data_IF_781182400908
#
_entry.id   IF_781182400908
#
_cell.length_a   1.000
_cell.length_b   1.000
_cell.length_c   1.000
_cell.angle_alpha   90.00
_cell.angle_beta   90.00
_cell.angle_gamma   90.00
#
_symmetry.space_group_name_H-M   'P 1'
#
loop_
_entity.id
_entity.type
_entity.pdbx_description
1 polymer ?
#
# COMPACT_ATOMS: atom_id res chain seq x y z
N UNK A 1 47.31 -29.18 -21.80
CA UNK A 1 46.08 -29.69 -22.08
C UNK A 1 45.08 -29.36 -21.26
N UNK A 2 43.92 -28.84 -21.51
CA UNK A 2 42.39 -28.31 -20.37
C UNK A 2 42.59 -27.63 -19.65
N UNK A 3 42.13 -26.29 -19.95
CA UNK A 3 41.60 -25.19 -19.24
C UNK A 3 41.16 -24.10 -20.17
N UNK A 4 39.70 -24.79 -20.73
CA UNK A 4 38.76 -23.80 -22.17
C UNK A 4 37.77 -24.59 -21.55
N UNK A 5 37.04 -23.78 -21.12
CA UNK A 5 35.55 -23.23 -20.83
C UNK A 5 35.17 -22.51 -19.38
N UNK A 6 35.70 -21.38 -19.18
CA UNK A 6 34.90 -20.11 -18.54
C UNK A 6 33.90 -19.35 -19.28
N UNK A 7 32.48 -20.31 -19.02
CA UNK A 7 31.70 -20.04 -19.33
C UNK A 7 30.81 -18.61 -19.17
N UNK A 8 31.40 -17.60 -19.56
CA UNK A 8 30.88 -16.24 -19.80
C UNK A 8 29.58 -15.95 -19.74
N UNK A 9 28.76 -16.77 -19.11
CA UNK A 9 27.11 -16.74 -18.89
C UNK A 9 26.74 -15.95 -17.46
N UNK A 10 27.77 -15.86 -16.58
CA UNK A 10 27.19 -15.09 -14.87
C UNK A 10 27.26 -13.64 -15.10
N UNK A 11 27.91 -13.16 -16.16
CA UNK A 11 28.05 -11.72 -15.68
C UNK A 11 27.58 -10.75 -16.92
N UNK A 12 26.40 -11.07 -17.23
CA UNK A 12 25.46 -10.59 -17.94
C UNK A 12 24.18 -10.14 -17.20
N UNK A 13 23.84 -10.00 -15.86
CA UNK A 13 22.64 -10.09 -14.93
C UNK A 13 23.41 -9.16 -14.27
N UNK A 14 22.74 -7.26 -14.14
CA UNK A 14 22.87 -6.89 -13.44
C UNK A 14 22.34 -6.70 -12.10
N UNK A 15 23.06 -6.76 -10.78
CA UNK A 15 22.75 -6.69 -9.52
C UNK A 15 21.32 -6.18 -9.10
N UNK A 16 20.89 -4.90 -9.97
CA UNK A 16 19.92 -4.01 -9.51
C UNK A 16 18.90 -4.82 -10.11
N UNK A 17 19.10 -5.83 -11.01
CA UNK A 17 17.41 -6.91 -10.95
C UNK A 17 17.19 -7.73 -10.00
N UNK A 18 18.56 -8.53 -9.16
CA UNK A 18 17.81 -9.08 -8.19
C UNK A 18 16.85 -8.37 -6.81
N UNK A 19 16.99 -6.90 -6.99
CA UNK A 19 16.01 -6.14 -5.91
C UNK A 19 14.43 -6.59 -6.32
N UNK A 20 14.22 -6.24 -8.02
CA UNK A 20 13.06 -6.05 -8.54
C UNK A 20 12.93 -7.24 -8.78
N UNK A 21 13.04 -8.27 -9.12
CA UNK A 21 12.80 -9.83 -9.20
C UNK A 21 11.67 -10.47 -7.97
N UNK A 22 12.57 -10.06 -6.88
CA UNK A 22 11.40 -10.67 -5.66
C UNK A 22 10.37 -10.38 -5.81
N UNK A 23 9.60 -8.83 -5.73
CA UNK A 23 8.24 -8.11 -5.56
C UNK A 23 7.77 -8.63 -6.99
N UNK A 24 8.42 -9.15 -8.24
CA UNK A 24 7.88 -9.23 -9.63
C UNK A 24 7.08 -10.72 -9.46
N UNK A 25 7.95 -11.62 -9.15
CA UNK A 25 7.64 -12.99 -8.98
C UNK A 25 6.61 -13.04 -7.66
N UNK A 26 6.38 -12.53 -6.92
CA UNK A 26 5.26 -12.14 -6.30
C UNK A 26 4.23 -11.88 -6.41
N UNK A 27 4.23 -10.62 -6.51
CA UNK A 27 2.95 -10.20 -7.46
C UNK A 27 1.96 -10.76 -8.52
N UNK A 28 3.10 -11.47 -9.76
CA UNK A 28 2.79 -12.31 -10.92
C UNK A 28 2.45 -13.95 -10.13
N UNK A 29 2.85 -14.21 -8.81
CA UNK A 29 2.22 -15.07 -8.60
C UNK A 29 1.18 -15.13 -7.34
N UNK A 30 0.58 -13.92 -6.72
CA UNK A 30 -0.28 -13.42 -6.69
C UNK A 30 -1.45 -13.39 -7.49
N UNK A 31 -1.40 -12.83 -8.48
CA UNK A 31 -2.23 -12.47 -9.75
C UNK A 31 -2.57 -13.93 -10.31
N UNK A 32 -2.04 -14.80 -10.45
CA UNK A 32 -1.84 -16.47 -10.48
C UNK A 32 -2.85 -17.08 -9.51
N UNK A 33 -3.02 -16.84 -8.51
CA UNK A 33 -3.46 -17.24 -7.36
C UNK A 33 -4.93 -16.97 -7.50
N UNK A 34 -4.99 -15.55 -7.51
CA UNK A 34 -6.08 -15.22 -7.57
C UNK A 34 -7.11 -15.04 -8.86
N UNK A 35 -6.45 -15.16 -9.88
CA UNK A 35 -7.14 -16.17 -11.06
C UNK A 35 -7.57 -17.51 -11.27
N UNK A 36 -6.79 -18.51 -10.36
CA UNK A 36 -7.27 -19.84 -9.85
C UNK A 36 -8.18 -19.81 -8.83
N UNK A 37 -8.39 -18.86 -7.98
CA UNK A 37 -9.55 -18.80 -7.05
C UNK A 37 -10.81 -18.42 -8.00
N UNK A 38 -10.90 -17.54 -8.65
CA UNK A 38 -11.91 -17.22 -9.26
C UNK A 38 -12.33 -18.78 -10.30
N UNK A 39 -11.07 -18.81 -10.81
CA UNK A 39 -11.89 -20.15 -11.43
C UNK A 39 -12.55 -21.57 -10.71
N UNK A 40 -11.83 -21.32 -9.64
CA UNK A 40 -12.05 -22.63 -8.90
C UNK A 40 -13.59 -22.24 -7.49
N UNK A 41 -13.88 -20.93 -7.59
CA UNK A 41 -15.11 -20.97 -6.50
C UNK A 41 -16.09 -20.72 -7.25
N UNK A 42 -16.07 -20.29 -8.80
CA UNK A 42 -17.02 -20.02 -9.68
C UNK A 42 -17.87 -18.48 -8.93
N UNK A 43 -17.47 -17.65 -8.49
CA UNK A 43 -18.20 -16.82 -7.55
C UNK A 43 -18.58 -15.86 -9.13
N UNK A 44 -19.65 -15.46 -8.87
CA UNK A 44 -19.84 -14.61 -9.51
C UNK A 44 -19.10 -13.27 -10.07
N UNK A 45 -19.24 -13.05 -11.21
CA UNK A 45 -17.96 -12.14 -11.59
C UNK A 45 -18.06 -10.59 -10.68
N UNK A 46 -19.33 -10.34 -10.38
CA UNK A 46 -20.12 -9.04 -9.58
C UNK A 46 -19.16 -9.05 -8.11
N UNK A 47 -19.04 -9.90 -7.69
CA UNK A 47 -18.52 -9.84 -6.10
C UNK A 47 -16.86 -10.17 -6.59
N UNK A 48 -16.04 -11.02 -7.52
CA UNK A 48 -14.78 -11.25 -7.46
C UNK A 48 -14.55 -11.02 -8.98
N UNK A 49 -14.40 -10.02 -9.57
CA UNK A 49 -13.76 -9.71 -11.01
C UNK A 49 -12.87 -10.34 -11.19
N UNK A 50 -12.44 -10.98 -12.38
CA UNK A 50 -11.56 -11.94 -12.86
C UNK A 50 -10.34 -10.52 -12.97
N UNK A 51 -8.96 -10.84 -13.02
CA UNK A 51 -8.13 -9.63 -12.73
C UNK A 51 -8.06 -8.81 -14.23
N UNK A 52 -8.17 -9.44 -15.41
CA UNK A 52 -8.35 -8.81 -16.85
C UNK A 52 -9.39 -7.63 -16.69
N UNK A 53 -10.28 -8.37 -16.09
CA UNK A 53 -11.99 -7.11 -15.93
C UNK A 53 -11.38 -5.68 -14.79
N UNK A 54 -10.68 -6.29 -13.72
CA UNK A 54 -10.27 -5.15 -13.53
C UNK A 54 -9.03 -4.32 -13.98
N UNK A 55 -8.58 -4.74 -14.82
CA UNK A 55 -7.20 -3.55 -15.67
C UNK A 55 -7.99 -3.22 -16.78
N UNK A 56 -9.07 -3.83 -17.79
CA UNK A 56 -10.09 -3.23 -18.46
C UNK A 56 -10.89 -2.19 -17.70
N UNK A 57 -11.67 -2.07 -16.33
CA UNK A 57 -12.48 -0.96 -15.58
C UNK A 57 -10.90 0.23 -15.48
N UNK A 58 -10.00 -0.40 -15.07
CA UNK A 58 -8.79 0.60 -14.48
C UNK A 58 -8.69 1.44 -15.78
N UNK A 59 -8.12 1.04 -16.77
CA UNK A 59 -7.91 1.66 -17.73
C UNK A 59 -8.78 2.67 -18.87
N UNK A 60 -10.45 1.91 -18.99
CA UNK A 60 -11.89 2.55 -19.15
C UNK A 60 -12.19 3.27 -18.53
N UNK A 61 -11.96 3.65 -16.65
CA UNK A 61 -12.60 4.65 -15.77
C UNK A 61 -11.20 4.98 -14.80
N UNK A 62 -10.16 5.21 -15.71
CA UNK A 62 -8.77 5.60 -14.74
C UNK A 62 -9.61 7.29 -14.59
N UNK A 63 -9.90 8.00 -15.36
CA UNK A 63 -10.41 9.62 -14.60
C UNK A 63 -11.17 9.39 -13.51
N UNK A 64 -12.13 8.62 -13.71
CA UNK A 64 -13.20 8.82 -12.34
C UNK A 64 -12.43 8.13 -11.25
N UNK A 65 -11.88 6.86 -11.44
CA UNK A 65 -10.89 6.45 -10.06
C UNK A 65 -10.10 7.50 -9.47
N UNK A 66 -9.50 8.19 -10.82
CA UNK A 66 -8.18 9.07 -9.42
C UNK A 66 -9.13 10.34 -9.44
N UNK A 67 -10.25 10.52 -9.83
CA UNK A 67 -10.92 11.83 -9.28
C UNK A 67 -11.18 11.41 -7.83
N UNK A 68 -11.51 10.24 -7.73
CA UNK A 68 -12.57 9.90 -6.28
C UNK A 68 -11.16 9.52 -5.49
N UNK A 69 -9.87 8.94 -5.92
CA UNK A 69 -8.45 8.60 -5.50
C UNK A 69 -8.32 10.26 -5.00
N UNK A 70 -8.35 10.88 -5.17
CA UNK A 70 -8.19 12.83 -5.28
C UNK A 70 -8.43 12.95 -3.93
N UNK A 71 -10.06 12.98 -4.30
CA UNK A 71 -11.00 13.21 -3.01
C UNK A 71 -10.39 12.40 -2.01
N UNK A 72 -10.32 11.23 -1.86
CA UNK A 72 -9.74 10.69 -0.71
C UNK A 72 -8.54 11.21 -0.04
N UNK A 73 -7.56 11.42 -0.73
CA UNK A 73 -6.22 11.88 -0.43
C UNK A 73 -6.41 13.16 -0.47
N UNK A 74 -7.30 14.03 -0.38
CA UNK A 74 -7.55 15.36 0.25
C UNK A 74 -8.18 15.22 1.52
N UNK A 75 -9.05 14.06 1.64
CA UNK A 75 -9.85 14.04 3.05
C UNK A 75 -9.14 13.74 3.96
N UNK A 76 -7.93 12.44 3.63
CA UNK A 76 -7.22 12.16 4.53
C UNK A 76 -5.74 13.59 4.97
N UNK A 77 -5.20 13.80 4.35
CA UNK A 77 -4.19 15.53 4.09
C UNK A 77 -5.04 16.35 5.41
N UNK A 78 -5.88 16.81 4.80
CA UNK A 78 -6.98 17.25 5.78
C UNK A 78 -7.34 17.51 7.13
N UNK A 79 -8.05 15.81 7.39
CA UNK A 79 -8.00 15.06 8.67
C UNK A 79 -6.76 15.16 9.18
N UNK A 80 -5.55 14.99 8.29
CA UNK A 80 -4.21 14.98 9.26
C UNK A 80 -3.77 16.04 9.56
N UNK A 81 -4.00 16.99 9.04
CA UNK A 81 -3.95 18.87 9.29
C UNK A 81 -4.69 19.00 10.62
N UNK A 82 -5.78 18.78 10.63
CA UNK A 82 -6.74 19.59 11.58
C UNK A 82 -6.71 18.40 13.02
N UNK A 83 -6.11 17.17 12.28
CA UNK A 83 -5.99 16.62 14.09
C UNK A 83 -4.75 16.87 14.31
N UNK A 84 -3.54 16.87 13.65
CA UNK A 84 -2.45 17.63 14.17
C UNK A 84 -2.66 19.15 14.71
N UNK A 85 -2.99 19.75 14.32
CA UNK A 85 -3.46 21.49 14.77
C UNK A 85 -4.19 21.03 16.45
N UNK A 86 -5.14 20.40 16.44
CA UNK A 86 -6.29 19.96 17.55
C UNK A 86 -5.71 19.15 18.39
N UNK A 87 -4.55 18.20 18.21
CA UNK A 87 -4.14 17.54 19.21
C UNK A 87 -2.88 17.82 19.67
N UNK A 88 -2.45 18.73 18.76
CA UNK A 88 -1.02 19.69 19.39
C UNK A 88 -1.73 21.37 20.15
N UNK A 89 -2.37 21.72 19.89
CA UNK A 89 -3.32 22.56 20.36
C UNK A 89 -3.52 21.92 22.14
N UNK A 90 -4.66 21.22 22.17
CA UNK A 90 -4.72 20.70 23.11
C UNK A 90 -3.70 20.12 24.19
N UNK A 91 -2.55 19.11 23.50
CA UNK A 91 -1.63 19.04 24.16
C UNK A 91 -0.63 20.08 24.85
N UNK A 92 -0.55 21.45 24.02
CA UNK A 92 0.00 22.78 24.63
C UNK A 92 -0.80 23.03 26.09
N UNK A 93 -2.42 23.20 25.78
CA UNK A 93 -2.87 23.76 26.98
C UNK A 93 -2.93 22.74 28.33
N UNK A 94 -3.01 21.63 27.92
CA UNK A 94 -2.49 20.51 29.15
C UNK A 94 -1.30 21.20 29.51
N UNK A 95 -0.44 21.68 28.82
CA UNK A 95 0.98 21.77 29.26
C UNK A 95 1.01 22.74 30.09
N UNK A 96 0.55 23.88 29.70
CA UNK A 96 0.65 25.32 30.45
C UNK A 96 -0.36 24.92 31.45
N UNK A 97 -1.35 24.77 32.21
CA UNK A 97 -2.24 24.55 32.84
C UNK A 97 -2.00 23.50 33.62
N UNK A 98 -1.57 24.34 34.85
CA UNK A 98 -1.64 23.76 36.09
C UNK A 98 -2.46 23.03 36.89
N UNK A 99 -3.85 23.75 36.19
CA UNK A 99 -5.11 22.80 36.96
C UNK A 99 -5.21 22.05 36.45
N UNK A 100 -4.88 21.59 34.50
CA UNK A 100 -5.29 20.14 34.38
C UNK A 100 -4.69 19.20 34.79
N UNK A 101 -3.36 18.93 35.09
CA UNK A 101 -2.32 18.30 36.35
C UNK A 101 -3.07 17.76 37.33
N UNK A 102 -4.13 18.71 37.57
CA UNK A 102 -4.52 18.30 39.10
C UNK A 102 -5.56 17.57 38.92
N UNK A 103 -6.45 17.40 37.78
CA UNK A 103 -7.72 16.45 37.54
C UNK A 103 -6.88 15.19 36.65
N UNK A 104 -5.79 14.94 36.28
CA UNK A 104 -5.27 13.61 36.11
C UNK A 104 -4.78 12.61 36.59
N UNK A 105 -3.97 13.47 38.04
CA UNK A 105 -4.11 12.48 39.24
C UNK A 105 -5.03 11.70 39.45
N UNK A 106 -5.87 11.81 39.81
CA UNK A 106 -6.75 10.71 40.47
C UNK A 106 -7.10 9.63 39.19
N UNK A 107 -7.26 10.27 37.93
CA UNK A 107 -7.22 9.07 36.99
C UNK A 107 -5.87 8.04 36.49
N UNK A 108 -4.96 8.64 37.03
CA UNK A 108 -3.81 7.98 37.24
C UNK A 108 -3.44 6.98 38.25
N UNK A 109 -3.95 6.56 38.73
CA UNK A 109 -4.32 5.51 39.90
C UNK A 109 -4.78 4.62 39.98
#
# INVERSE_FOLDING_TARGET
>A
MQRTTDSGISSYFPHWMSGAVRPVITLTGLIVVWQAVVWLTGIEPFLLPPPGAVLDALIARHAIILHHAGITLLEIVLGLILGVFLGTTTALIMALSAEMRRWLMPVLV
#
